data_IF_712096507486
#
_entry.id   IF_712096507486
#
_cell.length_a   1.000
_cell.length_b   1.000
_cell.length_c   1.000
_cell.angle_alpha   90.00
_cell.angle_beta   90.00
_cell.angle_gamma   90.00
#
_symmetry.space_group_name_H-M   'P 1'
#
loop_
_entity.id
_entity.type
_entity.pdbx_description
1 polymer ?
#
# COMPACT_ATOMS: atom_id res chain seq x y z
N UNK A 1 6.37 -3.71 17.12
CA UNK A 1 6.57 -4.26 16.16
C UNK A 1 7.80 -5.33 15.97
N UNK A 2 7.65 -6.31 14.88
CA UNK A 2 8.52 -7.44 14.90
C UNK A 2 9.90 -6.86 14.67
N UNK A 3 10.91 -7.22 14.76
CA UNK A 3 12.24 -7.33 14.19
C UNK A 3 12.84 -7.16 12.89
N UNK A 4 12.00 -8.83 11.86
CA UNK A 4 12.54 -9.31 11.05
C UNK A 4 11.62 -8.23 10.08
N UNK A 5 10.47 -7.59 10.21
CA UNK A 5 9.72 -6.57 9.60
C UNK A 5 10.51 -5.27 9.68
N UNK A 6 10.72 -5.01 10.78
CA UNK A 6 11.57 -3.57 11.03
C UNK A 6 13.15 -3.35 10.00
N UNK A 7 13.92 -4.74 10.29
CA UNK A 7 14.45 -4.65 9.34
C UNK A 7 14.55 -4.92 7.67
N UNK A 8 13.37 -5.60 7.58
CA UNK A 8 12.26 -5.75 6.43
C UNK A 8 12.69 -3.96 5.73
N UNK A 9 11.42 -3.53 6.29
CA UNK A 9 11.07 -1.74 6.31
C UNK A 9 12.59 -0.87 5.74
N UNK A 10 13.24 -1.00 6.63
CA UNK A 10 14.84 -0.43 6.74
C UNK A 10 15.17 -0.54 5.42
N UNK A 11 15.66 -1.84 5.17
CA UNK A 11 16.13 -2.12 3.68
C UNK A 11 15.02 -1.88 2.03
N UNK A 12 13.68 -1.79 2.38
CA UNK A 12 12.98 -1.42 1.47
C UNK A 12 12.96 -0.31 1.83
N UNK A 13 13.20 0.92 2.66
CA UNK A 13 13.47 2.39 2.41
C UNK A 13 14.74 2.41 1.43
N UNK A 14 15.90 1.89 2.08
CA UNK A 14 16.94 1.91 1.33
C UNK A 14 16.80 1.74 -0.08
N UNK A 15 16.29 0.63 -0.29
CA UNK A 15 15.87 0.56 -2.01
C UNK A 15 15.20 1.58 -2.80
N UNK A 16 14.12 2.18 -2.47
CA UNK A 16 13.43 3.05 -2.40
C UNK A 16 14.35 4.39 -2.79
N UNK A 17 14.61 4.71 -1.63
CA UNK A 17 15.94 5.90 -2.08
C UNK A 17 16.65 5.68 -2.99
N UNK A 18 17.40 4.35 -3.43
CA UNK A 18 18.35 4.62 -3.96
C UNK A 18 17.64 4.56 -5.64
N UNK A 19 16.12 4.15 -5.71
CA UNK A 19 15.51 4.29 -7.40
C UNK A 19 15.32 5.73 -7.22
N UNK A 20 14.40 5.77 -6.43
CA UNK A 20 13.32 7.38 -6.73
C UNK A 20 14.91 8.63 -5.59
N UNK A 21 15.81 8.46 -5.52
CA UNK A 21 16.49 9.56 -5.18
C UNK A 21 15.64 11.04 -4.22
N UNK A 22 16.14 11.99 -4.84
CA UNK A 22 15.41 13.32 -4.11
C UNK A 22 14.03 13.52 -4.58
N UNK A 23 13.28 12.25 -5.13
CA UNK A 23 11.94 12.64 -5.95
C UNK A 23 11.15 11.58 -4.68
N UNK A 24 11.89 10.80 -3.74
CA UNK A 24 10.86 10.65 -2.26
C UNK A 24 10.34 11.60 -1.42
N UNK A 25 9.47 11.52 -1.53
CA UNK A 25 8.68 12.31 -0.13
C UNK A 25 8.80 11.56 1.01
N UNK A 26 8.34 10.91 0.94
CA UNK A 26 7.67 9.62 2.42
C UNK A 26 7.48 8.49 2.21
N UNK A 27 8.04 7.79 3.02
CA UNK A 27 7.65 6.42 3.11
C UNK A 27 6.77 6.14 4.54
N UNK A 28 5.66 5.57 4.37
CA UNK A 28 4.69 4.94 5.62
C UNK A 28 4.50 3.53 6.08
N UNK A 29 4.64 2.33 6.82
CA UNK A 29 3.80 1.98 7.22
C UNK A 29 2.31 2.02 7.57
N UNK A 30 1.64 1.03 6.92
CA UNK A 30 0.25 0.92 7.09
C UNK A 30 -0.31 -0.14 7.59
N UNK A 31 -1.39 -0.42 7.17
CA UNK A 31 -2.60 -2.06 7.58
C UNK A 31 -2.18 -2.36 9.27
N UNK A 32 -2.04 -3.36 9.41
CA UNK A 32 -1.77 -4.14 10.75
C UNK A 32 -0.56 -3.31 11.41
N UNK A 33 0.59 -2.87 10.57
CA UNK A 33 1.83 -2.71 11.38
C UNK A 33 1.40 -1.36 11.79
N UNK A 34 0.61 -0.40 10.75
CA UNK A 34 0.38 1.25 11.79
C UNK A 34 -0.52 0.73 12.72
N UNK A 35 -1.37 -0.23 12.96
CA UNK A 35 -2.39 -0.36 13.92
C UNK A 35 -1.57 -0.52 15.21
N UNK A 36 -0.70 -1.34 15.33
CA UNK A 36 0.01 -2.56 15.67
C UNK A 36 -0.32 -3.67 16.24
N UNK A 37 -1.36 -4.18 15.56
CA UNK A 37 -2.15 -5.64 15.16
C UNK A 37 -1.14 -6.62 13.80
N UNK A 38 0.02 -6.37 14.11
CA UNK A 38 0.62 -6.90 12.82
C UNK A 38 0.56 -8.46 13.95
N UNK A 39 0.13 -9.63 12.99
CA UNK A 39 0.57 -10.73 13.89
C UNK A 39 1.70 -12.03 12.63
N UNK A 40 2.72 -12.36 13.22
CA UNK A 40 3.75 -12.98 12.02
C UNK A 40 2.82 -14.67 11.80
N UNK A 41 3.02 -14.35 10.25
CA UNK A 41 2.35 -15.51 9.47
C UNK A 41 1.09 -15.51 9.22
N UNK A 42 0.33 -14.62 9.19
CA UNK A 42 -1.22 -14.24 9.05
C UNK A 42 -0.85 -12.74 8.44
N UNK A 43 -0.58 -11.99 8.82
CA UNK A 43 -0.49 -10.52 8.13
C UNK A 43 0.86 -10.45 7.28
N UNK A 44 -0.22 -9.60 5.88
CA UNK A 44 1.51 -8.59 4.96
C UNK A 44 2.02 -7.62 5.33
N UNK A 45 2.92 -7.06 5.01
CA UNK A 45 3.21 -5.35 4.95
C UNK A 45 2.92 -4.54 3.78
N UNK A 46 2.21 -3.34 4.64
CA UNK A 46 1.48 -2.34 3.62
C UNK A 46 2.04 -1.64 4.08
N UNK A 47 2.89 -0.71 2.59
CA UNK A 47 3.35 0.38 2.51
C UNK A 47 2.98 1.08 1.84
N UNK A 48 3.09 2.69 2.26
CA UNK A 48 2.61 3.59 1.35
C UNK A 48 3.73 4.78 0.91
N UNK A 49 4.33 4.42 0.02
CA UNK A 49 5.60 5.49 -0.90
C UNK A 49 5.02 7.10 -1.18
N UNK A 50 5.15 7.76 -1.11
CA UNK A 50 5.13 9.11 -2.00
C UNK A 50 6.08 9.95 -2.65
N UNK A 51 5.82 10.45 -3.85
CA UNK A 51 6.89 10.77 -5.02
C UNK A 51 6.57 12.23 -5.07
N UNK A 52 7.41 12.86 -5.37
CA UNK A 52 7.45 14.37 -5.31
C UNK A 52 6.77 14.30 -7.29
N UNK A 53 7.34 13.83 -7.66
CA UNK A 53 6.81 14.08 -9.05
C UNK A 53 6.60 12.89 -10.01
N UNK A 54 5.66 12.75 -11.06
CA UNK A 54 5.71 11.65 -11.81
C UNK A 54 6.74 11.14 -12.26
N UNK A 55 6.45 9.35 -12.19
CA UNK A 55 8.18 8.77 -12.62
C UNK A 55 7.48 8.03 -14.23
N UNK A 56 8.54 8.16 -14.77
CA UNK A 56 8.75 7.20 -15.85
C UNK A 56 8.21 6.20 -15.89
N UNK A 57 7.86 5.34 -16.60
CA UNK A 57 7.75 3.84 -16.93
C UNK A 57 9.27 2.90 -16.53
N UNK A 58 10.18 3.66 -17.07
CA UNK A 58 11.60 2.65 -16.56
C UNK A 58 11.66 3.07 -15.34
N UNK A 59 11.82 4.21 -14.83
CA UNK A 59 11.70 4.22 -13.06
C UNK A 59 10.65 3.35 -12.41
N UNK A 60 9.48 3.32 -12.92
CA UNK A 60 8.82 2.20 -12.14
C UNK A 60 8.83 1.12 -12.28
N UNK A 61 9.44 0.24 -13.40
CA UNK A 61 9.88 -0.97 -13.30
C UNK A 61 10.96 -1.40 -12.30
N UNK A 62 12.13 -0.40 -12.31
CA UNK A 62 13.45 -0.08 -11.56
C UNK A 62 12.87 -0.68 -10.46
N UNK A 63 11.91 0.43 -9.60
CA UNK A 63 11.37 0.13 -8.46
C UNK A 63 10.83 -0.90 -8.22
N UNK A 64 10.34 -1.31 -8.64
CA UNK A 64 9.38 -2.58 -8.98
C UNK A 64 10.54 -4.06 -8.91
N UNK A 65 11.16 -4.06 -10.05
CA UNK A 65 12.35 -4.96 -9.91
C UNK A 65 13.04 -4.89 -8.50
N UNK A 66 13.31 -3.85 -7.91
CA UNK A 66 13.99 -3.85 -6.85
C UNK A 66 13.39 -4.54 -5.77
N UNK A 67 12.26 -4.33 -5.59
CA UNK A 67 11.06 -4.40 -4.07
C UNK A 67 10.83 -6.11 -4.46
N UNK A 68 10.37 -6.26 -5.54
CA UNK A 68 9.68 -7.79 -5.88
C UNK A 68 10.45 -8.88 -4.70
N UNK A 69 10.05 -9.96 -4.29
CA UNK A 69 10.05 -10.43 -3.21
C UNK A 69 11.30 -11.57 -3.40
N UNK A 70 11.71 -11.62 -4.90
CA UNK A 70 12.68 -11.98 -5.21
C UNK A 70 14.13 -11.77 -4.93
N UNK A 71 14.01 -10.39 -5.29
CA UNK A 71 15.14 -9.23 -5.17
C UNK A 71 15.30 -9.31 -3.23
N UNK A 72 14.04 -8.40 -2.74
CA UNK A 72 13.94 -8.16 -1.47
C UNK A 72 12.81 -9.00 -0.66
N UNK A 73 13.34 -10.73 0.01
CA UNK A 73 12.11 -11.35 0.39
C UNK A 73 11.78 -10.76 1.66
N UNK A 74 10.32 -10.99 1.36
CA UNK A 74 9.46 -10.22 2.40
C UNK A 74 9.33 -11.17 3.68
N UNK A 75 10.10 -11.29 5.00
CA UNK A 75 9.53 -11.98 6.18
C UNK A 75 8.36 -12.31 6.22
N UNK A 76 6.92 -11.53 5.94
CA UNK A 76 5.76 -11.80 5.82
C UNK A 76 5.10 -12.37 5.08
N UNK A 77 3.69 -12.59 4.77
CA UNK A 77 3.11 -13.65 3.78
C UNK A 77 3.80 -12.42 2.09
N UNK A 78 3.86 -11.55 2.48
CA UNK A 78 3.64 -10.72 1.02
C UNK A 78 4.03 -9.00 1.69
N UNK A 79 3.63 -8.24 0.68
CA UNK A 79 4.18 -6.53 0.47
C UNK A 79 2.70 -6.59 -0.35
N UNK A 80 2.30 -5.34 0.06
CA UNK A 80 1.14 -4.70 -0.78
C UNK A 80 1.66 -3.30 -0.61
N UNK A 81 2.42 -2.69 -1.75
CA UNK A 81 2.61 -1.36 -1.57
C UNK A 81 2.27 -0.51 -2.94
N UNK A 82 1.78 0.89 -2.40
CA UNK A 82 1.29 2.04 -3.40
C UNK A 82 1.74 2.76 -3.34
N UNK A 83 2.13 3.52 -4.43
CA UNK A 83 3.02 4.48 -4.80
C UNK A 83 2.41 5.89 -5.50
N UNK A 84 2.34 6.81 -4.37
CA UNK A 84 1.70 7.85 -4.94
C UNK A 84 1.99 9.27 -5.11
N UNK A 85 1.92 9.99 -5.85
CA UNK A 85 2.07 11.34 -6.07
C UNK A 85 1.83 12.58 -5.45
N UNK A 86 2.55 13.16 -4.54
CA UNK A 86 2.22 14.17 -3.44
C UNK A 86 1.05 15.07 -3.84
N UNK A 87 1.32 15.32 -5.10
CA UNK A 87 -0.17 16.18 -5.32
C UNK A 87 -1.55 15.69 -5.31
N UNK A 88 -1.54 14.02 -5.20
CA UNK A 88 -2.28 13.41 -5.46
C UNK A 88 -2.80 13.04 -3.57
N UNK A 89 -1.97 12.65 -2.86
CA UNK A 89 -1.99 12.71 -1.24
C UNK A 89 -3.00 13.89 -0.68
N UNK A 90 -3.09 14.72 -1.25
CA UNK A 90 -2.80 16.34 -0.82
C UNK A 90 -4.22 16.72 -1.54
N UNK A 91 -4.35 16.08 -2.20
CA UNK A 91 -6.07 16.85 -3.24
C UNK A 91 -6.89 16.31 -2.49
N UNK A 92 -7.75 15.21 -1.51
CA UNK A 92 -8.11 14.79 -0.74
C UNK A 92 -9.36 14.26 -2.06
N UNK A 93 -8.77 13.85 -3.40
CA UNK A 93 -9.83 13.04 -4.47
C UNK A 93 -10.12 11.48 -3.97
N UNK A 94 -11.36 11.44 -4.38
CA UNK A 94 -11.98 9.94 -4.50
C UNK A 94 -11.27 8.59 -5.08
N UNK A 95 -10.83 9.85 -6.16
CA UNK A 95 -9.79 8.76 -7.31
C UNK A 95 -8.63 7.80 -6.91
N UNK A 96 -8.16 6.91 -7.59
CA UNK A 96 -6.75 5.76 -7.12
C UNK A 96 -5.87 7.26 -6.91
N UNK A 97 -5.25 7.25 -8.05
CA UNK A 97 -3.94 7.84 -8.39
C UNK A 97 -3.09 7.89 -8.34
N UNK A 98 -2.57 6.42 -8.08
CA UNK A 98 -1.15 5.54 -7.57
C UNK A 98 -0.34 5.91 -9.18
N UNK A 99 1.02 5.56 -8.85
CA UNK A 99 1.79 5.89 -9.82
C UNK A 99 2.45 4.42 -10.07
N UNK A 100 2.84 3.47 -8.77
CA UNK A 100 2.60 1.88 -8.94
C UNK A 100 2.07 1.56 -7.85
N UNK A 101 1.19 0.39 -7.95
CA UNK A 101 0.93 -1.11 -7.03
C UNK A 101 1.75 -2.00 -7.33
N UNK A 102 1.84 -2.95 -6.55
CA UNK A 102 2.80 -3.99 -6.19
C UNK A 102 2.37 -4.63 -5.19
N UNK A 103 2.14 -6.16 -5.22
CA UNK A 103 1.69 -6.88 -4.57
C UNK A 103 3.05 -8.45 -5.20
N UNK A 104 3.51 -8.70 -3.72
CA UNK A 104 4.77 -9.60 -3.86
C UNK A 104 5.27 -10.47 -3.13
N UNK A 105 5.48 -11.44 -2.45
CA UNK A 105 5.60 -12.81 -1.40
C UNK A 105 5.67 -13.91 -1.46
N UNK A 106 6.30 -14.40 -0.74
CA UNK A 106 6.05 -15.92 -0.84
C UNK A 106 4.90 -16.90 -0.80
N UNK A 107 3.63 -15.76 -0.48
CA UNK A 107 2.84 -16.68 -0.27
C UNK A 107 0.98 -15.75 -0.73
N UNK A 108 2.20 -14.48 -1.53
CA UNK A 108 1.23 -13.59 -2.36
C UNK A 108 1.75 -13.65 -3.89
N UNK A 109 0.69 -13.82 -4.57
CA UNK A 109 0.63 -13.38 -6.28
C UNK A 109 1.34 -12.19 -6.91
N UNK A 110 2.65 -12.15 -7.26
CA UNK A 110 2.57 -11.31 -7.88
C UNK A 110 1.83 -10.30 -9.11
N UNK A 111 1.70 -9.12 -8.53
CA UNK A 111 1.00 -8.42 -9.65
C UNK A 111 1.70 -6.55 -9.53
N UNK A 112 1.64 -6.20 -10.35
CA UNK A 112 2.78 -4.95 -10.80
C UNK A 112 1.49 -3.99 -12.08
N UNK A 113 0.70 -2.65 -11.25
CA UNK A 113 0.48 -1.79 -11.97
C UNK A 113 1.11 -0.68 -12.06
N UNK A 114 1.28 -0.08 -12.89
CA UNK A 114 2.04 1.39 -13.97
C UNK A 114 1.47 2.20 -13.74
N UNK A 115 -0.09 2.43 -14.01
CA UNK A 115 -0.96 3.00 -13.63
C UNK A 115 -2.41 2.86 -13.31
N UNK A 116 -3.14 4.16 -12.33
CA UNK A 116 -4.49 3.62 -12.02
C UNK A 116 -5.47 3.33 -12.78
N UNK A 117 -5.32 3.72 -14.53
CA UNK A 117 -6.46 3.95 -15.22
C UNK A 117 -5.87 1.95 -16.16
N UNK A 118 -4.89 1.32 -15.34
CA UNK A 118 -4.97 0.07 -15.60
C UNK A 118 -5.22 -1.46 -14.81
N UNK A 119 -6.00 -0.73 -13.83
CA UNK A 119 -6.69 -1.40 -13.01
C UNK A 119 -7.68 -1.39 -13.50
N UNK A 120 -8.97 -2.85 -13.43
CA UNK A 120 -9.90 -3.18 -13.70
C UNK A 120 -10.97 -2.34 -12.89
N UNK A 121 -11.98 -1.88 -13.16
CA UNK A 121 -12.93 -1.05 -12.52
C UNK A 121 -14.06 -2.02 -10.90
N UNK A 122 -13.57 -3.53 -11.58
CA UNK A 122 -14.19 -4.20 -10.74
C UNK A 122 -13.29 -4.59 -9.88
N UNK A 123 -11.97 -4.58 -9.66
CA UNK A 123 -11.47 -4.99 -8.86
C UNK A 123 -11.02 -3.77 -7.44
N UNK A 124 -12.33 -2.94 -7.43
CA UNK A 124 -12.33 -2.27 -6.34
C UNK A 124 -11.59 -0.87 -6.09
N UNK A 125 -11.47 0.42 -7.10
CA UNK A 125 -10.70 1.07 -6.95
C UNK A 125 -10.97 1.71 -5.92
N UNK A 126 -12.01 2.37 -5.11
CA UNK A 126 -12.30 2.43 -4.29
C UNK A 126 -11.53 2.46 -2.60
N UNK A 127 -10.80 1.62 -2.95
CA UNK A 127 -9.60 1.38 -1.46
C UNK A 127 -8.46 2.37 -1.72
N UNK A 128 -8.16 2.50 -2.51
CA UNK A 128 -6.90 3.70 -2.69
C UNK A 128 -6.76 4.62 -2.05
N UNK A 129 -8.33 5.13 -1.92
CA UNK A 129 -9.20 6.34 -1.67
C UNK A 129 -8.86 6.32 0.28
N UNK A 130 -9.63 5.11 0.65
CA UNK A 130 -9.69 4.52 1.82
C UNK A 130 -8.24 4.43 2.48
N UNK A 131 -7.97 3.92 1.92
CA UNK A 131 -6.79 3.72 2.75
C UNK A 131 -5.89 5.12 2.47
N UNK A 132 -5.88 6.27 1.80
CA UNK A 132 -5.39 7.04 2.11
C UNK A 132 -5.86 7.93 3.37
N UNK A 133 -7.17 7.95 3.39
CA UNK A 133 -7.92 8.35 4.60
C UNK A 133 -7.41 7.88 5.84
N UNK A 134 -7.05 6.42 5.95
CA UNK A 134 -6.77 5.73 7.27
C UNK A 134 -4.78 5.98 7.27
N UNK A 135 -4.14 6.22 6.54
CA UNK A 135 -3.22 6.51 6.45
C UNK A 135 -2.87 7.73 6.86
N UNK A 136 -3.81 9.05 6.23
CA UNK A 136 -3.94 10.35 7.54
C UNK A 136 -4.06 10.19 8.31
N UNK A 137 -4.87 9.38 9.50
CA UNK A 137 -5.12 9.34 10.48
C UNK A 137 -4.77 8.35 11.28
N UNK A 138 -3.45 7.17 10.80
CA UNK A 138 -2.94 6.16 11.60
C UNK A 138 -1.63 6.01 10.85
N UNK A 139 -1.17 6.59 9.82
CA UNK A 139 -0.33 5.96 8.98
C UNK A 139 1.25 6.02 9.42
N UNK A 140 2.18 5.09 9.78
CA UNK A 140 3.53 4.95 10.71
C UNK A 140 4.75 5.68 9.57
N UNK A 141 5.01 6.25 10.72
CA UNK A 141 6.18 7.20 9.42
C UNK A 141 8.09 6.40 9.42
N UNK A 142 7.90 6.24 8.53
CA UNK A 142 9.19 5.40 8.18
C UNK A 142 10.11 6.49 7.39
N UNK A 143 9.66 7.23 6.54
CA UNK A 143 10.50 8.84 6.48
C UNK A 143 9.54 9.28 6.15
N UNK A 144 10.03 11.22 5.82
CA UNK A 144 9.32 12.15 5.74
C UNK A 144 8.48 12.51 6.88
N UNK A 145 7.52 13.46 6.80
CA UNK A 145 6.66 14.59 7.58
C UNK A 145 5.51 13.71 8.04
N UNK A 146 4.81 13.90 9.26
CA UNK A 146 3.33 13.46 10.19
C UNK A 146 2.50 12.71 9.10
N UNK A 147 1.71 11.91 8.89
CA UNK A 147 1.44 10.96 7.96
C UNK A 147 -0.19 12.54 7.66
N UNK A 148 -0.70 13.01 8.54
CA UNK A 148 -1.63 13.71 8.44
C UNK A 148 -0.85 15.18 7.68
N UNK A 149 0.08 15.46 7.58
CA UNK A 149 0.35 16.54 6.98
C UNK A 149 0.95 15.51 4.82
N UNK A 150 1.08 14.76 5.19
CA UNK A 150 1.14 14.49 3.53
C UNK A 150 0.11 13.59 3.01
N UNK A 151 -0.93 13.35 3.74
CA UNK A 151 -1.92 12.59 3.03
C UNK A 151 -3.26 13.40 3.62
N UNK A 152 -4.31 14.53 2.41
CA UNK A 152 -5.61 14.94 3.03
C UNK A 152 -6.48 13.61 3.45
N UNK A 153 -7.60 14.11 4.20
CA UNK A 153 -8.54 13.37 4.58
C UNK A 153 -9.61 13.98 3.40
N UNK A 154 -10.99 12.84 3.42
CA UNK A 154 -11.82 12.82 2.48
C UNK A 154 -12.53 13.48 3.03
N UNK A 155 -13.49 13.95 2.37
CA UNK A 155 -14.79 15.21 2.47
C UNK A 155 -15.63 13.67 3.66
N UNK A 156 -16.44 14.42 4.45
CA UNK A 156 -17.41 13.36 5.01
C UNK A 156 -18.16 12.95 3.61
N UNK A 157 -18.67 13.25 2.88
CA UNK A 157 -19.75 13.32 1.60
C UNK A 157 -19.19 11.77 0.52
N UNK A 158 -17.53 12.26 0.01
CA UNK A 158 -16.67 11.28 -0.93
C UNK A 158 -16.49 9.54 0.32
N UNK A 159 -15.94 10.28 1.46
CA UNK A 159 -16.27 8.87 2.29
C UNK A 159 -17.25 7.91 2.24
N UNK A 160 -18.46 8.53 2.80
CA UNK A 160 -19.83 7.73 2.93
C UNK A 160 -20.14 7.25 1.46
N UNK A 161 -19.97 7.93 -0.03
CA UNK A 161 -20.06 6.98 -1.08
C UNK A 161 -18.77 6.06 -1.36
N UNK A 162 -17.68 5.86 -0.98
CA UNK A 162 -17.16 5.51 -1.05
C UNK A 162 -17.20 3.51 0.33
N UNK A 163 -17.54 3.94 1.40
CA UNK A 163 -17.64 3.18 2.05
C UNK A 163 -19.12 1.96 1.54
N UNK A 164 -20.37 2.91 1.42
CA UNK A 164 -21.77 2.47 0.58
C UNK A 164 -21.22 1.85 -0.67
N UNK A 165 -20.26 2.06 -2.06
CA UNK A 165 -20.14 1.39 -2.87
C UNK A 165 -19.02 -0.07 -2.48
N UNK A 166 -18.18 0.21 -1.41
CA UNK A 166 -17.34 -1.23 -0.87
C UNK A 166 -18.18 -2.19 -0.40
N UNK A 167 -19.37 -1.72 0.59
CA UNK A 167 -20.37 -2.60 0.74
C UNK A 167 -21.43 -3.40 -0.64
N UNK A 168 -21.66 -2.58 -1.04
CA UNK A 168 -22.49 -2.81 -2.51
C UNK A 168 -21.69 -3.88 -3.72
N UNK A 169 -20.12 -3.97 -3.64
CA UNK A 169 -19.30 -4.75 -4.35
C UNK A 169 -19.03 -5.85 -3.66
N UNK A 170 -19.68 -6.24 -2.80
CA UNK A 170 -19.08 -7.33 -2.10
C UNK A 170 -17.45 -7.72 -1.69
N UNK A 171 -16.81 -7.10 -2.36
CA UNK A 171 -15.06 -6.95 -2.29
C UNK A 171 -14.94 -6.85 -0.79
N UNK A 172 -15.35 -6.22 0.06
CA UNK A 172 -15.29 -6.20 1.57
C UNK A 172 -15.03 -7.31 1.69
N UNK A 173 -15.95 -8.23 1.96
CA UNK A 173 -16.42 -9.98 1.96
C UNK A 173 -15.36 -11.09 1.48
N UNK A 174 -14.63 -10.01 0.29
CA UNK A 174 -13.84 -11.60 -0.47
C UNK A 174 -12.49 -10.90 0.49
N UNK A 175 -11.92 -9.67 0.52
CA UNK A 175 -10.69 -9.19 1.27
C UNK A 175 -10.10 -9.46 2.33
N UNK A 176 -11.54 -10.12 3.40
CA UNK A 176 -11.23 -10.51 4.99
C UNK A 176 -11.55 -11.73 4.69
N UNK A 177 -12.36 -12.97 3.54
CA UNK A 177 -12.54 -14.56 4.14
C UNK A 177 -11.10 -15.06 3.59
N UNK A 178 -10.29 -14.62 3.08
CA UNK A 178 -8.89 -15.17 2.36
C UNK A 178 -8.36 -15.52 3.36
N UNK A 179 -8.50 -14.86 4.82
CA UNK A 179 -7.70 -15.02 5.81
C UNK A 179 -7.82 -16.60 7.08
N UNK A 180 -9.74 -16.34 6.63
CA UNK A 180 -10.64 -17.35 7.48
C UNK A 180 -10.15 -19.15 6.94
N UNK A 181 -9.95 -19.04 5.81
CA UNK A 181 -10.12 -20.45 5.01
C UNK A 181 -9.16 -21.55 5.65
N UNK A 182 -8.14 -21.34 5.46
CA UNK A 182 -6.68 -21.85 6.26
C UNK A 182 -6.81 -22.37 7.49
N UNK A 183 -7.84 -22.31 8.46
CA UNK A 183 -8.08 -22.32 9.62
C UNK A 183 -8.56 -24.08 10.10
N UNK A 184 -9.01 -24.26 8.77
CA UNK A 184 -9.76 -25.44 9.14
C UNK A 184 -9.56 -26.39 7.66
N UNK A 185 -8.24 -27.17 8.03
CA UNK A 185 -7.61 -28.15 6.80
C UNK A 185 -6.80 -28.56 8.50
N UNK A 186 -7.49 -29.02 9.41
CA UNK A 186 -6.60 -29.88 9.73
C UNK A 186 -6.82 -31.24 10.24
N UNK A 187 -6.29 -32.70 10.06
CA UNK A 187 -6.72 -34.15 9.78
C UNK A 187 -7.15 -34.67 11.11
#
# INVERSE_FOLDING_TARGET
MDSEVQHYLAALLRAARGTLASNLAAAYGAGSIALDAYEPGRSDVDVALVCEDALGLEQKQTLVARLRHEALPCPARGLELVLYRRSVTQSGTPEPGFEVELNTGARMDFRATYAAEDRPAADGRFWYALDRSILHQSGLVLFGPPAAEMFADLSPADLRTLLIDALRSGLWSAKYRNGADDANSCP
#
